data_IF_940430306737
#
_entry.id   IF_940430306737
#
_cell.length_a   1.000
_cell.length_b   1.000
_cell.length_c   1.000
_cell.angle_alpha   90.00
_cell.angle_beta   90.00
_cell.angle_gamma   90.00
#
_symmetry.space_group_name_H-M   'P 1'
#
loop_
_entity.id
_entity.type
_entity.pdbx_description
1 polymer ?
#
# COMPACT_ATOMS: atom_id res chain seq x y z
N UNK A 1 7.67 -24.34 24.05
CA UNK A 1 7.88 -24.28 22.24
C UNK A 1 9.44 -23.75 21.97
N UNK A 2 10.14 -23.95 21.15
CA UNK A 2 11.40 -23.90 20.92
C UNK A 2 11.07 -22.29 19.79
N UNK A 3 11.61 -20.98 20.31
CA UNK A 3 11.12 -19.50 19.57
C UNK A 3 11.33 -19.69 18.22
N UNK A 4 12.19 -20.61 17.64
CA UNK A 4 13.25 -20.41 16.36
C UNK A 4 11.87 -21.33 15.58
N UNK A 5 11.30 -22.43 16.65
CA UNK A 5 10.39 -23.37 15.77
C UNK A 5 9.12 -22.86 15.19
N UNK A 6 8.97 -22.07 16.52
CA UNK A 6 7.79 -21.31 16.52
C UNK A 6 7.39 -20.10 15.85
N UNK A 7 8.39 -19.32 15.40
CA UNK A 7 8.72 -18.86 14.35
C UNK A 7 8.53 -18.78 12.21
N UNK A 8 9.07 -20.58 12.15
CA UNK A 8 8.95 -20.86 11.36
C UNK A 8 8.22 -21.17 10.71
N UNK A 9 6.80 -22.01 12.06
CA UNK A 9 5.56 -21.95 12.02
C UNK A 9 4.48 -21.16 11.37
N UNK A 10 4.62 -19.79 12.26
CA UNK A 10 3.81 -18.87 12.35
C UNK A 10 4.56 -18.32 10.49
N UNK A 11 5.77 -17.98 9.96
CA UNK A 11 5.75 -17.36 8.64
C UNK A 11 5.29 -18.30 7.51
N UNK A 12 5.08 -19.94 8.00
CA UNK A 12 4.54 -20.69 7.30
C UNK A 12 3.42 -20.85 6.91
N UNK A 13 2.35 -20.31 8.37
CA UNK A 13 1.08 -20.33 8.48
C UNK A 13 0.66 -19.13 7.49
N UNK A 14 1.82 -18.03 7.67
CA UNK A 14 0.94 -16.69 7.50
C UNK A 14 1.29 -16.76 6.10
N UNK A 15 2.15 -17.79 5.12
CA UNK A 15 1.85 -17.52 3.95
C UNK A 15 1.30 -18.80 3.03
N UNK A 16 0.24 -19.14 3.72
CA UNK A 16 -0.81 -20.54 3.37
C UNK A 16 -2.37 -19.61 3.09
N UNK A 17 -3.29 -20.41 1.94
CA UNK A 17 -3.94 -19.52 2.03
C UNK A 17 -5.25 -20.22 3.13
N UNK A 18 -4.99 -20.11 4.22
CA UNK A 18 -5.68 -20.11 5.64
C UNK A 18 -6.78 -18.60 5.99
N UNK A 19 -7.25 -19.13 6.71
CA UNK A 19 -8.37 -17.72 7.50
C UNK A 19 -7.88 -16.89 8.01
N UNK A 20 -7.57 -15.78 8.24
CA UNK A 20 -7.22 -14.86 8.80
C UNK A 20 -7.25 -14.91 10.67
N UNK A 21 -8.92 -15.42 10.38
CA UNK A 21 -8.49 -15.58 11.92
C UNK A 21 -8.04 -16.71 12.43
N UNK A 22 -7.40 -17.53 12.25
CA UNK A 22 -6.50 -19.11 12.40
C UNK A 22 -5.29 -18.53 12.44
N UNK A 23 -5.04 -17.39 11.65
CA UNK A 23 -3.77 -17.18 11.33
C UNK A 23 -3.31 -16.13 13.11
N UNK A 24 -4.36 -15.27 13.12
CA UNK A 24 -4.73 -14.59 14.32
C UNK A 24 -4.80 -15.27 15.92
N UNK A 25 -5.26 -16.36 15.73
CA UNK A 25 -5.30 -17.26 16.63
C UNK A 25 -3.58 -17.88 17.25
N UNK A 26 -3.00 -18.35 16.24
CA UNK A 26 -1.68 -18.76 15.91
C UNK A 26 -0.51 -17.82 16.63
N UNK A 27 -0.66 -16.42 15.78
CA UNK A 27 0.05 -15.28 16.23
C UNK A 27 0.04 -15.14 18.13
N UNK A 28 -1.14 -15.31 18.71
CA UNK A 28 -1.31 -14.88 19.89
C UNK A 28 -0.70 -16.16 20.81
N UNK A 29 -1.22 -17.13 20.42
CA UNK A 29 -0.85 -18.48 20.85
C UNK A 29 1.06 -18.58 20.60
N UNK A 30 1.73 -18.40 19.77
CA UNK A 30 3.11 -18.80 19.54
C UNK A 30 3.74 -17.63 20.08
N UNK A 31 5.03 -18.29 21.28
CA UNK A 31 6.14 -17.23 21.97
C UNK A 31 6.72 -16.64 21.02
N UNK A 32 6.24 -15.47 19.82
CA UNK A 32 7.27 -14.69 18.73
C UNK A 32 8.17 -14.06 19.77
N UNK A 33 8.99 -13.55 18.87
CA UNK A 33 9.75 -11.95 19.38
C UNK A 33 8.85 -10.80 18.95
N UNK A 34 8.96 -9.88 19.49
CA UNK A 34 8.54 -8.47 18.56
C UNK A 34 9.81 -8.11 17.95
N UNK A 35 11.35 -8.24 17.62
CA UNK A 35 12.07 -8.02 17.01
C UNK A 35 12.15 -8.44 15.82
N UNK A 36 11.64 -9.53 15.32
CA UNK A 36 11.59 -10.02 13.70
C UNK A 36 10.72 -9.13 13.02
N UNK A 37 12.07 -8.82 12.52
CA UNK A 37 11.56 -7.72 11.05
C UNK A 37 10.27 -8.88 9.97
N UNK A 38 11.26 -9.86 9.52
CA UNK A 38 10.83 -10.83 8.64
C UNK A 38 9.37 -11.27 8.85
N UNK A 39 9.02 -11.40 10.29
CA UNK A 39 7.70 -12.03 10.55
C UNK A 39 6.97 -10.42 10.44
N UNK A 40 7.37 -9.85 10.98
CA UNK A 40 6.46 -8.78 10.86
C UNK A 40 6.09 -8.16 8.72
N UNK A 41 6.97 -8.10 8.83
CA UNK A 41 6.61 -8.01 7.13
C UNK A 41 5.82 -9.18 6.09
N UNK A 42 5.81 -10.57 6.91
CA UNK A 42 4.75 -11.85 6.36
C UNK A 42 3.66 -11.27 6.43
N UNK A 43 3.54 -10.79 7.71
CA UNK A 43 2.12 -9.99 8.30
C UNK A 43 1.36 -8.95 7.56
N UNK A 44 2.12 -8.44 7.21
CA UNK A 44 2.06 -7.06 6.03
C UNK A 44 1.71 -7.41 4.78
N UNK A 45 2.14 -8.31 4.18
CA UNK A 45 2.32 -9.16 2.95
C UNK A 45 0.97 -9.36 3.26
N UNK A 46 0.58 -10.22 3.54
CA UNK A 46 -0.68 -11.33 4.42
C UNK A 46 -1.73 -10.29 4.04
N UNK A 47 -1.83 -9.20 4.89
CA UNK A 47 -2.74 -8.30 4.97
C UNK A 47 -2.61 -7.28 3.91
N UNK A 48 -2.00 -6.99 2.98
CA UNK A 48 -2.55 -6.97 1.89
C UNK A 48 -2.88 -7.71 0.90
N UNK A 49 -2.71 -9.02 0.68
CA UNK A 49 -3.32 -10.00 -0.25
C UNK A 49 -4.66 -10.62 0.06
N UNK A 50 -4.81 -10.46 1.86
CA UNK A 50 -6.57 -10.30 2.52
C UNK A 50 -7.07 -9.29 1.60
N UNK A 51 -6.53 -7.85 2.08
CA UNK A 51 -7.34 -6.68 1.63
C UNK A 51 -7.70 -7.20 -0.72
N UNK A 52 -6.94 -7.66 -0.95
CA UNK A 52 -6.59 -7.58 -2.16
C UNK A 52 -7.53 -8.56 -2.97
N UNK A 53 -7.50 -10.11 -1.96
CA UNK A 53 -8.22 -11.34 -2.61
C UNK A 53 -9.53 -10.97 -2.59
N UNK A 54 -10.52 -10.00 -1.54
CA UNK A 54 -11.35 -9.90 -1.05
C UNK A 54 -11.95 -8.27 -2.10
N UNK A 55 -11.09 -7.88 -3.27
CA UNK A 55 -11.12 -6.80 -4.16
C UNK A 55 -11.18 -5.15 -3.27
N UNK A 56 -10.75 -5.24 -2.23
CA UNK A 56 -10.43 -3.96 -1.32
C UNK A 56 -9.62 -3.09 -1.83
N UNK A 57 -9.56 -2.06 -1.13
CA UNK A 57 -8.09 -1.30 -1.84
C UNK A 57 -8.41 0.25 -0.91
N UNK A 58 -7.49 0.36 0.42
CA UNK A 58 -8.25 1.09 1.16
C UNK A 58 -6.52 2.05 1.64
N UNK A 59 -6.54 3.32 2.69
CA UNK A 59 -5.76 3.77 3.10
C UNK A 59 -4.60 2.66 4.14
N UNK A 60 -5.47 2.18 4.83
CA UNK A 60 -4.71 0.60 4.94
C UNK A 60 -3.32 -0.49 4.53
N UNK A 61 -3.29 -0.15 3.54
CA UNK A 61 -2.93 -0.48 2.21
C UNK A 61 -1.57 0.23 2.04
N UNK A 62 -2.24 1.61 2.06
CA UNK A 62 -0.68 1.91 2.36
C UNK A 62 0.11 2.10 3.29
N UNK A 63 -0.16 2.78 4.54
CA UNK A 63 0.31 2.31 5.35
C UNK A 63 1.10 0.97 5.44
N UNK A 64 0.54 -0.60 5.04
CA UNK A 64 1.39 -1.23 5.33
C UNK A 64 2.52 -1.56 3.92
N UNK A 65 2.34 -0.65 3.14
CA UNK A 65 3.55 -0.77 2.20
C UNK A 65 4.68 0.28 2.52
N UNK A 66 4.16 1.36 3.38
CA UNK A 66 4.72 2.26 3.80
C UNK A 66 5.78 1.45 5.15
N UNK A 67 5.16 0.80 5.75
CA UNK A 67 5.66 -0.25 6.90
C UNK A 67 6.42 -1.26 6.41
N UNK A 68 6.41 -1.82 4.81
CA UNK A 68 7.30 -2.80 4.66
C UNK A 68 8.65 -2.21 3.89
N UNK A 69 8.34 -0.79 3.55
CA UNK A 69 9.91 -0.21 3.27
C UNK A 69 10.70 0.46 4.45
N UNK A 70 10.18 0.48 5.82
CA UNK A 70 11.06 0.89 6.18
C UNK A 70 11.34 -0.15 7.19
N UNK A 71 11.00 -1.56 6.82
CA UNK A 71 11.57 -2.89 7.28
C UNK A 71 12.31 -3.17 6.61
N UNK A 72 12.09 -2.76 4.93
CA UNK A 72 13.09 -3.08 3.96
C UNK A 72 14.87 -2.09 4.26
N UNK A 73 14.55 -1.18 4.81
CA UNK A 73 15.51 -0.48 4.77
C UNK A 73 16.07 -0.54 6.05
N UNK A 74 15.41 -0.59 7.06
CA UNK A 74 15.84 -1.54 8.38
C UNK A 74 16.90 -3.08 7.94
N UNK A 75 16.61 -3.64 7.28
CA UNK A 75 17.65 -4.74 6.54
C UNK A 75 18.13 -4.68 6.12
N UNK A 76 18.43 -3.50 5.35
CA UNK A 76 19.90 -3.59 4.32
C UNK A 76 19.67 -3.98 3.15
N UNK A 77 18.60 -4.37 2.79
CA UNK A 77 18.23 -5.10 1.69
C UNK A 77 18.31 -3.97 0.45
N UNK A 78 18.71 -4.40 -0.73
CA UNK A 78 19.25 -3.40 -1.92
C UNK A 78 17.49 -3.18 -2.51
N UNK A 79 17.51 -2.31 -2.57
CA UNK A 79 15.93 -1.86 -2.50
C UNK A 79 14.72 -1.88 -3.99
N UNK A 80 16.18 -2.60 -5.04
CA UNK A 80 15.87 -1.63 -6.54
C UNK A 80 14.88 -2.15 -7.26
N UNK A 81 14.34 -3.75 -7.32
CA UNK A 81 13.09 -4.21 -8.10
C UNK A 81 12.16 -4.02 -7.37
N UNK A 82 11.99 -4.92 -6.34
CA UNK A 82 11.06 -4.91 -5.36
C UNK A 82 10.42 -3.63 -4.88
N UNK A 83 10.99 -2.66 -4.82
CA UNK A 83 10.50 -1.52 -4.71
C UNK A 83 9.67 -0.57 -5.91
N UNK A 84 10.19 -1.07 -7.33
CA UNK A 84 9.68 0.12 -8.18
C UNK A 84 8.22 -1.21 -8.23
N UNK A 85 7.86 -2.52 -7.78
CA UNK A 85 6.52 -2.81 -8.04
C UNK A 85 5.80 -2.09 -6.90
N UNK A 86 6.68 -2.36 -5.77
CA UNK A 86 6.07 -1.69 -4.02
C UNK A 86 5.30 -0.05 -4.40
N UNK A 87 6.36 0.65 -5.01
CA UNK A 87 5.94 2.23 -5.43
C UNK A 87 4.81 2.49 -6.32
N UNK A 88 4.63 1.24 -7.41
CA UNK A 88 3.57 1.83 -8.59
C UNK A 88 2.63 0.78 -7.79
N UNK A 89 2.39 0.48 -7.19
CA UNK A 89 1.54 -0.14 -6.49
C UNK A 89 0.94 0.82 -5.14
N UNK A 90 1.82 1.49 -4.69
CA UNK A 90 1.01 2.15 -3.41
C UNK A 90 0.79 3.68 -4.10
N UNK A 91 1.40 3.93 -5.06
CA UNK A 91 0.83 5.32 -6.24
C UNK A 91 -0.33 4.75 -6.61
N UNK A 92 -1.30 3.84 -7.31
CA UNK A 92 -2.07 3.71 -7.65
C UNK A 92 -2.93 3.59 -6.69
N UNK A 93 -2.70 2.78 -5.30
CA UNK A 93 -3.73 3.07 -3.98
C UNK A 93 -3.89 4.55 -3.81
N UNK A 94 -2.96 5.40 -3.73
CA UNK A 94 -3.14 6.71 -3.34
C UNK A 94 -3.99 7.59 -4.31
N UNK A 95 -3.90 6.91 -5.01
CA UNK A 95 -5.33 7.38 -6.49
C UNK A 95 -6.34 7.21 -6.04
N UNK A 96 -6.54 5.98 -6.39
CA UNK A 96 -7.80 5.11 -5.63
C UNK A 96 -8.43 5.88 -4.57
N UNK A 97 -7.94 5.91 -3.21
CA UNK A 97 -8.14 6.55 -2.16
C UNK A 97 -8.56 7.87 -2.17
N UNK A 98 -7.65 8.67 -2.89
CA UNK A 98 -7.66 9.87 -3.27
C UNK A 98 -9.38 10.22 -4.17
N UNK A 99 -9.57 9.81 -5.42
CA UNK A 99 -10.74 9.92 -6.02
C UNK A 99 -12.05 8.93 -5.50
N UNK A 100 -11.90 8.31 -4.53
CA UNK A 100 -12.87 7.52 -4.01
C UNK A 100 -13.60 8.62 -3.00
N UNK A 101 -12.67 9.48 -2.42
CA UNK A 101 -12.96 10.59 -1.81
C UNK A 101 -14.38 11.93 -2.73
N UNK A 102 -13.41 11.85 -4.06
CA UNK A 102 -14.41 12.71 -5.33
C UNK A 102 -15.71 11.62 -5.20
N UNK A 103 -15.76 10.32 -5.22
CA UNK A 103 -16.96 9.82 -5.11
C UNK A 103 -18.10 9.70 -4.72
N UNK A 104 -17.53 9.76 -3.31
CA UNK A 104 -18.15 10.24 -2.00
C UNK A 104 -19.16 11.85 -2.11
N UNK A 105 -19.07 12.60 -2.79
CA UNK A 105 -19.93 13.60 -2.91
C UNK A 105 -19.62 14.71 -2.82
N UNK A 106 -19.96 16.22 -3.33
CA UNK A 106 -19.52 17.34 -3.37
C UNK A 106 -19.06 18.00 -1.66
N UNK A 107 -19.87 17.19 -0.89
CA UNK A 107 -19.26 17.75 0.49
C UNK A 107 -17.94 16.87 1.25
N UNK A 108 -17.54 16.42 0.72
CA UNK A 108 -16.13 15.45 0.72
C UNK A 108 -14.56 16.33 0.04
N UNK A 109 -14.90 17.56 -0.85
CA UNK A 109 -14.21 18.02 -1.38
C UNK A 109 -13.07 18.47 -0.51
N UNK A 110 -13.12 19.09 1.05
CA UNK A 110 -12.44 19.62 1.63
C UNK A 110 -11.20 18.27 2.12
N UNK A 111 -12.01 17.34 2.25
CA UNK A 111 -11.69 15.77 2.92
C UNK A 111 -10.62 15.78 1.47
N UNK A 112 -11.11 15.71 0.09
CA UNK A 112 -10.35 15.61 -0.70
C UNK A 112 -8.90 16.55 -0.71
N UNK A 113 -9.46 17.56 -0.53
CA UNK A 113 -8.17 19.16 -0.39
C UNK A 113 -7.03 18.71 0.82
N UNK A 114 -7.58 18.30 2.28
CA UNK A 114 -6.47 17.53 3.09
C UNK A 114 -5.55 16.29 2.47
N UNK A 115 -6.30 15.32 1.42
CA UNK A 115 -6.08 14.27 1.57
C UNK A 115 -5.20 13.78 0.40
N UNK A 116 -5.35 15.10 -0.62
CA UNK A 116 -4.32 15.72 -1.38
C UNK A 116 -2.94 16.09 -1.18
N UNK A 117 -3.27 17.06 -0.19
CA UNK A 117 -1.82 17.80 0.42
C UNK A 117 -1.24 16.70 1.52
N UNK A 118 -2.05 15.73 2.20
CA UNK A 118 -1.20 15.38 3.00
C UNK A 118 -0.40 13.75 2.15
N UNK A 119 -1.06 13.26 1.74
CA UNK A 119 -0.91 11.95 0.96
C UNK A 119 0.27 12.03 0.13
N UNK A 120 -0.03 13.42 -1.38
CA UNK A 120 0.94 13.27 -2.25
C UNK A 120 1.74 14.70 -1.62
N UNK A 121 1.75 15.60 -0.98
CA UNK A 121 2.70 16.42 -1.23
C UNK A 121 3.44 16.07 0.13
N UNK A 122 3.22 15.35 1.60
CA UNK A 122 4.30 15.17 2.90
C UNK A 122 4.70 13.91 2.18
N UNK A 123 3.76 12.66 2.26
CA UNK A 123 4.45 11.40 2.10
C UNK A 123 4.88 10.73 0.77
N UNK A 124 4.50 11.51 0.16
CA UNK A 124 4.60 11.15 -1.53
C UNK A 124 6.24 12.01 -1.93
N UNK A 125 5.69 12.88 -1.55
CA UNK A 125 6.83 14.27 -2.04
C UNK A 125 8.14 14.08 -1.25
N UNK A 126 7.81 13.57 -0.25
CA UNK A 126 9.11 13.19 0.32
C UNK A 126 9.83 12.60 -0.03
N UNK A 127 9.06 11.13 -0.38
CA UNK A 127 9.97 10.04 -1.04
C UNK A 127 10.40 10.09 -2.66
N UNK A 128 9.80 11.36 -3.14
CA UNK A 128 9.89 11.41 -4.45
C UNK A 128 11.37 12.55 -4.81
N UNK A 129 11.69 13.44 -3.35
CA UNK A 129 12.99 14.17 -3.29
C UNK A 129 13.89 13.74 -2.22
N UNK A 130 13.92 12.58 -2.01
CA UNK A 130 14.54 12.21 -1.14
C UNK A 130 15.30 10.75 -2.54
N UNK A 131 16.41 11.13 -3.45
CA UNK A 131 17.32 9.94 -3.66
C UNK A 131 17.11 8.64 -4.23
N UNK A 132 15.85 8.34 -4.25
CA UNK A 132 15.04 7.12 -5.13
C UNK A 132 15.44 6.48 -6.24
N UNK A 133 15.18 7.96 -7.30
CA UNK A 133 14.87 7.69 -8.86
C UNK A 133 14.16 6.88 -9.31
N UNK A 134 12.95 6.55 -8.56
CA UNK A 134 11.97 5.63 -8.78
C UNK A 134 10.83 6.04 -8.99
N UNK A 135 10.80 7.75 -9.73
CA UNK A 135 9.29 7.83 -9.87
C UNK A 135 9.14 7.70 -11.52
N UNK A 136 8.23 7.02 -11.55
CA UNK A 136 7.34 6.71 -13.12
C UNK A 136 7.48 8.19 -13.55
N UNK A 137 7.26 8.20 -14.96
CA UNK A 137 6.41 9.47 -15.49
C UNK A 137 4.59 9.08 -15.08
N UNK A 138 4.57 7.94 -15.62
CA UNK A 138 3.10 7.60 -15.07
C UNK A 138 2.01 8.08 -13.53
N UNK A 139 3.52 8.34 -12.86
CA UNK A 139 2.97 8.81 -11.50
C UNK A 139 3.21 10.44 -11.73
N UNK A 140 3.99 11.20 -12.14
CA UNK A 140 3.86 12.45 -12.54
C UNK A 140 2.70 13.10 -12.85
N UNK A 141 2.43 12.15 -14.02
CA UNK A 141 1.02 12.38 -14.72
C UNK A 141 -0.20 12.47 -13.81
N UNK A 142 -0.19 11.07 -13.12
CA UNK A 142 -1.76 10.95 -12.26
C UNK A 142 -0.90 11.97 -11.27
N UNK A 143 -0.41 12.94 -10.25
CA UNK A 143 -0.06 13.83 -9.99
C UNK A 143 -0.85 15.02 -10.56
N UNK A 144 -0.22 15.21 -11.61
CA UNK A 144 -0.85 16.39 -12.50
C UNK A 144 -2.33 16.59 -13.13
N UNK A 145 -2.69 15.29 -12.86
CA UNK A 145 -4.21 15.08 -12.65
C UNK A 145 -4.95 15.13 -11.74
N UNK A 146 -4.71 14.67 -10.51
CA UNK A 146 -5.31 14.84 -9.09
C UNK A 146 -5.04 16.08 -9.06
N UNK A 147 -4.27 16.97 -9.32
CA UNK A 147 -3.96 18.42 -8.80
C UNK A 147 -4.74 19.18 -9.85
N UNK A 148 -5.10 18.73 -11.32
CA UNK A 148 -5.94 19.80 -11.74
C UNK A 148 -7.52 19.59 -11.47
N UNK A 149 -7.76 18.07 -11.13
CA UNK A 149 -8.91 17.83 -10.22
C UNK A 149 -9.63 19.14 -9.30
N UNK A 150 -8.30 19.77 -8.60
CA UNK A 150 -8.78 20.56 -7.69
C UNK A 150 -9.06 22.09 -8.22
N UNK A 151 -9.29 22.27 -9.10
CA UNK A 151 -9.20 23.32 -9.67
C UNK A 151 -10.71 23.70 -10.98
N UNK A 152 -10.58 22.14 -11.42
CA UNK A 152 -11.32 22.09 -13.11
C UNK A 152 -12.63 21.07 -12.62
N UNK A 153 -14.32 21.50 -12.79
CA UNK A 153 -14.65 20.60 -13.06
C UNK A 153 -14.46 18.94 -14.51
N UNK A 154 -13.78 19.79 -15.60
CA UNK A 154 -13.22 18.63 -16.39
C UNK A 154 -12.66 17.58 -15.98
N UNK A 155 -11.43 18.42 -14.81
CA UNK A 155 -10.46 17.77 -14.61
C UNK A 155 -11.26 16.45 -13.21
N UNK A 156 -11.96 17.11 -12.88
CA UNK A 156 -12.91 16.39 -11.68
C UNK A 156 -12.93 14.76 -12.60
N UNK A 157 -14.13 15.35 -13.71
CA UNK A 157 -14.43 14.24 -14.39
C UNK A 157 -13.68 13.06 -14.82
N UNK A 158 -12.39 13.71 -15.66
CA UNK A 158 -11.50 13.30 -16.30
C UNK A 158 -11.02 12.04 -14.74
N UNK A 159 -10.70 11.87 -14.17
CA UNK A 159 -10.17 11.46 -12.61
C UNK A 159 -11.33 10.55 -12.28
N UNK A 160 -12.30 11.08 -12.08
CA UNK A 160 -13.83 10.08 -12.32
C UNK A 160 -13.94 8.90 -13.20
N UNK A 161 -14.06 9.50 -14.27
CA UNK A 161 -14.01 8.19 -15.44
C UNK A 161 -12.78 6.82 -14.99
N UNK A 162 -11.55 7.21 -14.86
CA UNK A 162 -10.65 5.87 -14.63
C UNK A 162 -11.36 4.88 -13.70
N UNK A 163 -10.80 3.68 -14.05
CA UNK A 163 -11.10 2.55 -13.47
C UNK A 163 -9.58 2.35 -12.08
N UNK A 164 -9.52 3.66 -11.38
CA UNK A 164 -8.30 3.43 -10.06
C UNK A 164 -8.80 2.61 -9.52
N UNK A 165 -9.21 1.84 -8.75
CA UNK A 165 -9.42 0.58 -8.16
C UNK A 165 -9.22 -0.19 -9.16
N UNK A 166 -9.31 -0.73 -10.48
CA UNK A 166 -8.64 -2.25 -10.77
C UNK A 166 -7.10 -1.63 -11.13
N UNK A 167 -6.67 -0.70 -11.67
CA UNK A 167 -5.72 -0.73 -11.31
C UNK A 167 -4.40 -0.90 -10.40
N UNK A 168 -4.72 -0.07 -9.42
CA UNK A 168 -4.48 -0.90 -7.71
C UNK A 168 -4.15 -1.58 -7.42
N UNK A 169 -5.29 -2.43 -7.64
CA UNK A 169 -5.61 -4.12 -7.34
C UNK A 169 -4.94 -4.83 -8.54
N UNK A 170 -4.43 -4.44 -9.97
CA UNK A 170 -3.70 -4.94 -10.63
C UNK A 170 -2.39 -5.00 -10.32
N UNK A 171 -1.86 -3.77 -9.96
CA UNK A 171 -0.38 -3.47 -9.33
C UNK A 171 0.26 -4.16 -7.94
N UNK A 172 -1.23 -3.96 -6.91
CA UNK A 172 -0.95 -4.85 -5.70
C UNK A 172 -0.44 -6.26 -6.11
N UNK A 173 -1.31 -7.34 -7.05
CA UNK A 173 -1.04 -8.36 -7.42
C UNK A 173 0.16 -8.56 -7.93
N UNK A 174 0.65 -7.82 -8.59
CA UNK A 174 2.27 -7.67 -9.39
C UNK A 174 2.70 -7.78 -7.91
N UNK A 175 2.99 -6.88 -7.09
CA UNK A 175 3.37 -6.27 -6.33
C UNK A 175 3.63 -7.73 -4.99
N UNK A 176 2.52 -8.48 -5.23
CA UNK A 176 2.39 -9.66 -3.88
C UNK A 176 3.15 -11.01 -4.80
N UNK A 177 3.33 -10.73 -6.00
CA UNK A 177 3.40 -12.09 -7.38
C UNK A 177 2.32 -12.73 -7.20
N UNK A 178 1.29 -12.19 -7.38
CA UNK A 178 -0.34 -13.20 -7.61
C UNK A 178 -0.51 -13.16 -8.72
#
# INVERSE_FOLDING_TARGET
MDIQIARWIAEFMILQPIDDSVVNALLYVLPLSDNDLRLKKAILLRRISSEVSNGSVSERVLESLERIEELEYMEGNSILESMKEAYCAYCAVAVDCTVRLLREGPDKRADYFDSVKRTWKVRIGEMISGKTGLVSEQFKEALAQIEAAKWSATGCQNVLNKDTRNDALRLLKIFLNE
#
